data_IF_950510580614
#
_entry.id   IF_950510580614
#
_cell.length_a   1.000
_cell.length_b   1.000
_cell.length_c   1.000
_cell.angle_alpha   90.00
_cell.angle_beta   90.00
_cell.angle_gamma   90.00
#
_symmetry.space_group_name_H-M   'P 1'
#
loop_
_entity.id
_entity.type
_entity.pdbx_description
1 polymer ?
#
# COMPACT_ATOMS: atom_id res chain seq x y z
N UNK A 1 -24.96 -30.96 15.78
CA UNK A 1 -25.81 -31.02 14.82
C UNK A 1 -26.24 -29.73 14.38
N UNK A 2 -26.46 -28.29 14.88
CA UNK A 2 -26.29 -26.99 14.71
C UNK A 2 -25.15 -26.62 14.39
N UNK A 3 -23.81 -26.97 15.05
CA UNK A 3 -22.36 -26.22 15.32
C UNK A 3 -22.02 -26.81 14.14
N UNK A 4 -21.97 -27.86 13.11
CA UNK A 4 -21.68 -28.22 11.99
C UNK A 4 -22.50 -27.29 10.77
N UNK A 5 -23.66 -27.05 10.89
CA UNK A 5 -24.24 -26.38 9.91
C UNK A 5 -24.17 -24.82 10.02
N UNK A 6 -24.13 -24.26 11.24
CA UNK A 6 -23.56 -22.73 11.05
C UNK A 6 -22.09 -22.20 10.57
N UNK A 7 -21.42 -23.90 10.81
CA UNK A 7 -20.14 -23.81 10.52
C UNK A 7 -19.92 -24.07 9.17
N UNK A 8 -20.52 -24.75 8.20
CA UNK A 8 -20.92 -24.41 6.64
C UNK A 8 -21.53 -23.41 6.34
N UNK A 9 -22.36 -23.16 6.54
CA UNK A 9 -22.88 -21.51 6.40
C UNK A 9 -21.66 -20.49 6.16
N UNK A 10 -21.10 -20.24 7.81
CA UNK A 10 -20.51 -19.44 7.86
C UNK A 10 -18.63 -19.83 6.71
N UNK A 11 -18.30 -20.63 6.62
CA UNK A 11 -17.65 -21.45 5.64
C UNK A 11 -17.92 -20.78 3.96
N UNK A 12 -18.85 -21.22 3.69
CA UNK A 12 -19.86 -20.45 2.60
C UNK A 12 -19.89 -19.36 2.27
N UNK A 13 -20.51 -18.43 3.44
CA UNK A 13 -20.36 -16.85 3.36
C UNK A 13 -18.83 -16.43 3.02
N UNK A 14 -17.65 -16.53 4.01
CA UNK A 14 -16.65 -16.08 4.36
C UNK A 14 -15.72 -16.69 2.50
N UNK A 15 -16.55 -17.81 1.91
CA UNK A 15 -15.69 -17.96 0.78
C UNK A 15 -16.34 -16.88 -0.42
N UNK A 16 -17.78 -16.88 -0.36
CA UNK A 16 -18.44 -15.74 -1.34
C UNK A 16 -18.19 -14.90 -1.33
N UNK A 17 -18.02 -14.17 0.31
CA UNK A 17 -17.58 -12.49 0.49
C UNK A 17 -16.37 -12.03 -0.17
N UNK A 18 -15.40 -12.39 -0.44
CA UNK A 18 -14.35 -11.86 -1.13
C UNK A 18 -15.04 -11.27 -2.76
N UNK A 19 -15.34 -12.20 -3.62
CA UNK A 19 -15.73 -12.44 -5.02
C UNK A 19 -17.48 -11.08 -4.65
N UNK A 20 -18.12 -11.36 -3.93
CA UNK A 20 -19.11 -10.64 -4.10
C UNK A 20 -18.90 -9.26 -3.43
N UNK A 21 -17.52 -9.14 -2.31
CA UNK A 21 -17.53 -7.69 -1.98
C UNK A 21 -16.48 -6.94 -3.56
N UNK A 22 -15.67 -7.80 -4.51
CA UNK A 22 -14.99 -7.22 -5.75
C UNK A 22 -15.87 -6.75 -6.38
N UNK A 23 -16.92 -7.44 -6.52
CA UNK A 23 -18.17 -6.77 -7.41
C UNK A 23 -19.18 -5.90 -6.98
N UNK A 24 -19.19 -6.16 -5.69
CA UNK A 24 -19.99 -5.08 -4.90
C UNK A 24 -18.96 -3.69 -5.05
N UNK A 25 -17.84 -3.59 -4.91
CA UNK A 25 -16.79 -2.53 -5.67
C UNK A 25 -16.30 -2.29 -6.77
N UNK A 26 -16.75 -3.01 -7.95
CA UNK A 26 -17.00 -2.78 -9.30
C UNK A 26 -17.72 -1.84 -9.72
N UNK A 27 -19.19 -2.61 -8.92
CA UNK A 27 -20.52 -2.11 -9.40
C UNK A 27 -20.40 -0.21 -8.62
N UNK A 28 -20.35 -0.08 -7.60
CA UNK A 28 -19.93 0.84 -6.77
C UNK A 28 -18.98 1.95 -8.04
N UNK A 29 -17.96 1.69 -8.33
CA UNK A 29 -17.02 2.30 -8.75
C UNK A 29 -17.77 3.07 -9.86
N UNK A 30 -18.49 2.01 -11.17
CA UNK A 30 -19.18 2.10 -12.66
C UNK A 30 -20.20 2.48 -12.14
N UNK A 31 -20.81 2.96 -11.23
CA UNK A 31 -22.16 3.53 -10.60
C UNK A 31 -21.98 5.30 -10.92
N UNK A 32 -20.63 5.33 -9.90
CA UNK A 32 -20.60 6.74 -9.70
C UNK A 32 -19.63 7.10 -10.84
N UNK A 33 -19.20 6.17 -11.47
CA UNK A 33 -18.66 6.83 -12.86
C UNK A 33 -19.17 7.34 -13.93
N UNK A 34 -20.68 6.11 -14.54
CA UNK A 34 -21.89 6.99 -14.73
C UNK A 34 -22.93 7.97 -14.20
N UNK A 35 -23.03 7.99 -13.02
CA UNK A 35 -23.15 9.17 -12.59
C UNK A 35 -23.09 10.70 -12.87
N UNK A 36 -21.42 10.36 -12.63
CA UNK A 36 -20.90 11.81 -12.51
C UNK A 36 -20.79 12.07 -14.71
N UNK A 37 -20.86 11.01 -15.37
CA UNK A 37 -20.47 11.71 -17.06
C UNK A 37 -22.24 11.50 -17.32
N UNK A 38 -22.80 10.82 -16.67
CA UNK A 38 -24.33 11.01 -17.52
C UNK A 38 -24.94 12.54 -17.80
N UNK A 39 -24.83 13.41 -17.44
CA UNK A 39 -24.89 14.77 -17.40
C UNK A 39 -24.57 15.17 -18.84
N UNK A 40 -23.02 15.09 -18.74
CA UNK A 40 -22.59 15.62 -20.17
C UNK A 40 -22.94 14.83 -21.45
N UNK A 41 -22.81 13.42 -21.33
CA UNK A 41 -23.94 12.12 -22.34
C UNK A 41 -25.27 12.37 -22.64
N UNK A 42 -26.04 12.64 -22.03
CA UNK A 42 -27.24 13.17 -21.87
C UNK A 42 -26.98 14.57 -22.86
N UNK A 43 -26.46 15.33 -22.76
CA UNK A 43 -26.56 16.41 -23.76
C UNK A 43 -25.99 15.95 -25.24
N UNK A 44 -25.27 15.20 -25.55
CA UNK A 44 -24.57 15.10 -26.83
C UNK A 44 -24.90 13.73 -27.66
N UNK A 45 -25.92 12.51 -26.63
CA UNK A 45 -26.79 11.65 -27.54
C UNK A 45 -25.85 10.59 -27.64
N UNK A 46 -24.33 10.48 -27.22
CA UNK A 46 -23.83 9.54 -27.88
C UNK A 46 -23.81 8.89 -26.63
N UNK A 47 -23.92 7.49 -26.39
CA UNK A 47 -23.96 5.81 -25.39
C UNK A 47 -22.60 5.24 -26.43
N UNK A 48 -22.22 5.42 -25.47
CA UNK A 48 -20.67 4.93 -26.07
C UNK A 48 -20.65 3.61 -24.66
N UNK A 49 -20.53 2.55 -24.62
CA UNK A 49 -19.92 1.65 -23.65
C UNK A 49 -18.34 1.64 -23.35
N UNK A 50 -17.97 2.21 -22.05
CA UNK A 50 -17.08 2.30 -21.57
C UNK A 50 -16.25 3.45 -21.29
N UNK A 51 -17.13 4.46 -21.91
CA UNK A 51 -16.90 6.00 -22.44
C UNK A 51 -16.58 6.92 -21.13
N UNK A 52 -17.22 6.05 -19.89
CA UNK A 52 -17.30 6.41 -18.46
C UNK A 52 -16.24 6.39 -17.43
N UNK A 53 -15.61 4.76 -18.20
CA UNK A 53 -14.02 4.44 -17.74
C UNK A 53 -12.86 6.13 -17.77
N UNK A 54 -12.87 5.91 -19.07
CA UNK A 54 -12.55 7.02 -20.34
C UNK A 54 -11.95 7.94 -19.59
N UNK A 55 -13.65 8.84 -19.07
CA UNK A 55 -13.72 9.85 -18.44
C UNK A 55 -12.97 10.06 -17.20
N UNK A 56 -13.32 8.69 -16.35
CA UNK A 56 -12.65 8.68 -14.99
C UNK A 56 -10.97 8.71 -15.38
N UNK A 57 -10.72 7.95 -15.85
CA UNK A 57 -9.35 8.02 -15.83
C UNK A 57 -8.62 9.75 -16.12
N UNK A 58 -9.32 10.02 -17.18
CA UNK A 58 -9.24 11.69 -17.40
C UNK A 58 -9.14 12.49 -16.46
N UNK A 59 -10.45 12.75 -15.05
CA UNK A 59 -10.75 13.02 -14.07
C UNK A 59 -9.50 13.23 -13.26
N UNK A 60 -9.46 12.08 -12.83
CA UNK A 60 -8.64 11.26 -11.98
C UNK A 60 -7.20 11.79 -12.35
N UNK A 61 -6.68 11.53 -13.75
CA UNK A 61 -5.35 12.53 -14.09
C UNK A 61 -5.65 13.81 -14.03
N UNK A 62 -6.57 14.92 -13.85
CA UNK A 62 -6.69 15.99 -13.87
C UNK A 62 -6.60 16.52 -12.15
N UNK A 63 -7.33 15.67 -11.77
CA UNK A 63 -7.00 16.02 -9.85
C UNK A 63 -5.74 15.73 -9.67
N UNK A 64 -4.79 14.35 -10.33
CA UNK A 64 -3.45 14.31 -10.05
C UNK A 64 -2.29 15.29 -10.07
N UNK A 65 -2.69 15.92 -11.37
CA UNK A 65 -2.26 17.52 -12.20
C UNK A 65 -2.91 18.44 -11.18
N UNK A 66 -3.46 19.10 -10.59
CA UNK A 66 -4.27 19.66 -9.90
C UNK A 66 -3.74 19.48 -8.55
N UNK A 67 -3.70 18.39 -8.12
CA UNK A 67 -2.99 18.04 -6.68
C UNK A 67 -1.64 18.06 -6.32
N UNK A 68 -1.01 18.18 -7.73
CA UNK A 68 0.56 18.04 -7.97
C UNK A 68 0.88 19.38 -7.81
N UNK A 69 0.20 20.64 -8.06
CA UNK A 69 0.68 21.70 -8.27
C UNK A 69 0.57 22.27 -7.20
N UNK A 70 1.56 23.64 -6.91
CA UNK A 70 1.43 23.83 -5.55
C UNK A 70 0.04 24.85 -5.37
N UNK A 71 -1.00 25.29 -5.72
CA UNK A 71 -2.32 25.73 -5.73
C UNK A 71 -3.06 24.43 -4.92
N UNK A 72 -2.82 23.26 -5.54
CA UNK A 72 -3.86 22.13 -5.48
C UNK A 72 -3.07 21.10 -3.81
N UNK A 73 -1.91 21.62 -3.41
CA UNK A 73 -1.28 21.36 -2.49
C UNK A 73 -1.19 21.92 -1.08
N UNK A 74 -1.88 23.21 -1.56
CA UNK A 74 -2.54 24.39 -0.67
C UNK A 74 -4.07 24.27 -0.16
N UNK A 75 -4.83 23.97 -0.94
CA UNK A 75 -6.22 23.52 -0.87
C UNK A 75 -6.38 21.83 -0.32
N UNK A 76 -5.18 21.15 -0.50
CA UNK A 76 -5.31 20.08 0.25
C UNK A 76 -5.10 20.11 1.84
N UNK A 77 -4.02 21.27 2.02
CA UNK A 77 -3.39 21.16 3.33
C UNK A 77 -4.59 21.90 4.37
N UNK A 78 -5.57 22.90 3.37
CA UNK A 78 -6.60 23.66 4.18
C UNK A 78 -7.69 22.76 4.70
N UNK A 79 -7.82 21.29 3.67
CA UNK A 79 -9.20 20.58 4.22
C UNK A 79 -8.57 20.22 5.16
N UNK A 80 -7.41 19.40 4.85
CA UNK A 80 -7.10 18.45 6.65
C UNK A 80 -7.20 19.27 7.25
N UNK A 81 -6.88 20.75 7.51
CA UNK A 81 -6.66 21.01 9.01
C UNK A 81 -8.35 21.46 9.24
N UNK A 82 -9.30 21.38 7.90
CA UNK A 82 -11.07 21.69 8.55
C UNK A 82 -11.09 20.20 9.11
N UNK A 83 -10.37 19.16 8.81
CA UNK A 83 -10.69 17.84 9.21
C UNK A 83 -10.21 17.33 10.53
N UNK A 84 -9.44 18.10 10.73
CA UNK A 84 -8.64 18.47 12.29
C UNK A 84 -9.24 18.30 13.25
N UNK A 85 -10.65 19.18 12.91
CA UNK A 85 -11.38 20.23 14.27
C UNK A 85 -12.76 18.94 13.93
N UNK A 86 -12.98 17.92 13.85
CA UNK A 86 -13.60 17.18 14.02
C UNK A 86 -13.50 15.23 13.77
N UNK A 87 -13.39 15.15 15.25
CA UNK A 87 -12.37 13.97 15.58
C UNK A 87 -12.54 12.84 14.89
N UNK A 88 -13.73 12.41 14.71
CA UNK A 88 -14.29 11.03 14.12
C UNK A 88 -13.32 11.13 12.86
N UNK A 89 -14.02 12.43 11.78
CA UNK A 89 -13.45 12.44 10.35
C UNK A 89 -12.00 12.84 10.58
N UNK A 90 -11.56 13.26 11.37
CA UNK A 90 -9.55 13.36 11.36
C UNK A 90 -8.92 11.68 11.58
N UNK A 91 -9.61 11.12 12.43
CA UNK A 91 -9.50 9.63 12.64
C UNK A 91 -9.39 8.66 11.56
N UNK A 92 -10.62 8.83 10.27
CA UNK A 92 -10.28 8.27 9.62
C UNK A 92 -9.76 8.38 8.32
N UNK A 93 -9.60 9.79 8.13
CA UNK A 93 -8.69 10.31 7.09
C UNK A 93 -7.66 10.17 7.12
N UNK A 94 -6.88 9.94 8.41
CA UNK A 94 -5.79 9.84 8.56
C UNK A 94 -5.16 8.52 8.27
N UNK A 95 -6.29 7.67 9.09
CA UNK A 95 -6.20 6.02 8.83
C UNK A 95 -5.90 6.16 7.22
N UNK A 96 -6.59 6.01 6.98
CA UNK A 96 -6.86 5.64 5.22
C UNK A 96 -5.63 6.58 4.24
N UNK A 97 -5.46 7.81 4.76
CA UNK A 97 -4.26 8.37 4.44
C UNK A 97 -2.72 7.39 4.34
N UNK A 98 -2.40 7.22 5.87
CA UNK A 98 -1.42 6.46 6.06
C UNK A 98 -1.66 5.29 5.51
N UNK A 99 -2.50 4.54 5.14
CA UNK A 99 -2.91 2.92 4.74
C UNK A 99 -2.45 3.55 3.11
N UNK A 100 -2.87 4.31 2.04
CA UNK A 100 -2.61 5.03 1.02
C UNK A 100 -1.42 5.39 0.28
N UNK A 101 -1.00 6.33 1.52
CA UNK A 101 0.93 6.34 1.75
C UNK A 101 1.47 5.19 1.57
N UNK A 102 1.29 4.12 2.50
CA UNK A 102 2.09 3.17 2.58
C UNK A 102 2.24 2.41 1.24
N UNK A 103 1.07 2.27 0.56
CA UNK A 103 0.40 1.70 -0.50
C UNK A 103 1.41 2.63 -2.32
N UNK A 104 0.90 4.03 -1.67
CA UNK A 104 1.29 4.97 -2.79
C UNK A 104 2.55 4.87 -3.44
N UNK A 105 3.86 4.24 -2.69
CA UNK A 105 4.73 3.67 -3.87
C UNK A 105 6.05 4.81 -3.13
N UNK A 106 6.44 5.55 -2.67
CA UNK A 106 7.03 6.51 -1.85
C UNK A 106 8.02 5.33 -1.78
N UNK A 107 7.58 4.10 -1.02
CA UNK A 107 8.44 3.13 -0.41
C UNK A 107 8.71 2.13 -1.32
N UNK A 108 7.83 1.77 -2.31
CA UNK A 108 7.84 0.71 -3.30
C UNK A 108 9.20 1.00 -4.97
N UNK A 109 9.15 2.56 -5.06
CA UNK A 109 10.04 3.04 -5.76
C UNK A 109 11.26 3.48 -4.89
N UNK A 110 11.44 3.75 -4.04
CA UNK A 110 12.71 4.14 -3.49
C UNK A 110 13.74 2.54 -2.69
N UNK A 111 12.63 1.37 -2.51
CA UNK A 111 13.22 0.26 -2.17
C UNK A 111 13.67 -0.31 -3.25
N UNK A 112 15.17 -0.51 -3.58
CA UNK A 112 15.82 -0.60 -4.00
C UNK A 112 15.87 -2.47 -4.68
N UNK A 113 15.55 -2.99 -3.45
CA UNK A 113 15.46 -4.45 -3.09
C UNK A 113 15.73 -4.93 -1.71
N UNK A 114 15.42 -6.10 -1.18
CA UNK A 114 15.19 -7.08 0.38
C UNK A 114 15.89 -7.26 0.17
N UNK A 115 16.71 -7.40 1.75
CA UNK A 115 17.71 -8.05 2.38
C UNK A 115 17.39 -8.42 3.87
N UNK A 116 17.86 -9.88 4.25
CA UNK A 116 18.05 -10.29 5.55
C UNK A 116 19.35 -10.05 6.03
N UNK A 117 19.08 -9.56 7.15
CA UNK A 117 20.04 -8.70 8.18
C UNK A 117 19.89 -9.45 9.50
N UNK A 118 20.52 -9.51 10.29
CA UNK A 118 20.91 -9.51 11.64
C UNK A 118 20.70 -8.49 12.77
N UNK A 119 19.24 -8.51 13.49
CA UNK A 119 18.50 -7.47 14.30
C UNK A 119 17.62 -7.57 15.31
N UNK A 120 17.99 -7.34 16.23
CA UNK A 120 18.97 -6.19 16.84
C UNK A 120 20.09 -7.25 17.91
N UNK A 121 20.41 -8.49 17.52
CA UNK A 121 21.47 -9.12 17.87
C UNK A 121 21.60 -10.27 16.96
N UNK A 122 23.01 -10.98 17.18
CA UNK A 122 22.80 -11.97 16.39
C UNK A 122 22.33 -13.41 16.20
N UNK A 123 21.87 -14.24 15.28
CA UNK A 123 21.15 -15.02 14.97
C UNK A 123 20.02 -14.64 15.14
N UNK A 124 19.01 -13.47 15.22
CA UNK A 124 17.91 -12.93 15.30
C UNK A 124 18.08 -11.60 13.55
N UNK A 125 17.29 -12.75 12.78
CA UNK A 125 16.68 -12.19 11.64
C UNK A 125 15.98 -11.60 10.92
N UNK A 126 16.04 -10.63 10.62
CA UNK A 126 14.69 -9.71 9.76
C UNK A 126 14.68 -9.10 8.47
N UNK A 127 13.49 -8.73 8.07
CA UNK A 127 13.66 -8.41 6.44
C UNK A 127 13.84 -6.83 6.99
N UNK A 128 14.76 -6.34 5.58
CA UNK A 128 15.25 -4.97 5.68
C UNK A 128 15.01 -4.30 4.35
N UNK A 129 14.79 -3.25 3.77
CA UNK A 129 14.61 -2.53 2.63
C UNK A 129 15.76 -1.95 2.42
N UNK A 130 16.16 -1.79 1.16
CA UNK A 130 17.09 -1.29 0.44
C UNK A 130 16.60 0.25 -0.09
N UNK A 131 16.80 1.05 0.94
CA UNK A 131 16.56 2.45 0.30
C UNK A 131 17.42 3.31 -0.30
N UNK A 132 18.72 2.95 -0.32
CA UNK A 132 19.75 3.86 -0.93
C UNK A 132 21.37 3.23 -0.65
N UNK A 133 22.45 3.75 -0.59
CA UNK A 133 24.20 2.81 -0.56
C UNK A 133 25.03 3.97 -0.39
N UNK A 134 26.04 3.73 0.03
CA UNK A 134 26.90 4.64 0.33
C UNK A 134 28.41 4.14 0.54
N UNK A 135 29.43 4.76 0.54
CA UNK A 135 30.77 4.48 0.40
C UNK A 135 31.59 4.97 1.94
N UNK A 136 32.36 4.46 2.84
CA UNK A 136 33.37 4.99 3.42
C UNK A 136 34.62 5.54 3.43
N UNK A 137 35.35 6.02 4.16
CA UNK A 137 36.59 6.35 3.40
C UNK A 137 37.43 5.60 3.26
N UNK A 138 37.42 4.07 3.65
CA UNK A 138 38.38 3.14 3.10
C UNK A 138 37.67 2.00 1.98
N UNK A 139 36.60 2.77 1.21
CA UNK A 139 36.29 2.10 0.30
C UNK A 139 34.89 0.54 0.53
N UNK A 140 34.52 0.94 1.88
CA UNK A 140 33.47 -0.20 1.88
C UNK A 140 32.21 0.53 1.93
N UNK A 141 31.50 -0.64 0.96
CA UNK A 141 30.13 -0.19 0.41
C UNK A 141 29.35 -0.28 2.26
N UNK A 142 28.28 0.37 2.19
CA UNK A 142 27.22 -0.09 3.40
C UNK A 142 25.56 0.46 2.32
N UNK A 143 24.63 -0.77 3.06
CA UNK A 143 23.07 -0.37 2.38
C UNK A 143 22.84 0.54 3.63
N UNK A 144 21.93 1.49 3.01
CA UNK A 144 21.06 1.91 3.55
C UNK A 144 19.47 1.73 3.91
N UNK A 145 19.29 0.68 4.84
CA UNK A 145 18.39 0.08 5.17
C UNK A 145 16.91 0.87 6.39
N UNK A 146 16.05 0.28 5.15
CA UNK A 146 14.58 0.22 6.54
C UNK A 146 13.85 -0.95 7.43
N UNK A 147 14.36 -0.94 8.37
CA UNK A 147 13.86 -2.37 8.66
C UNK A 147 12.20 -1.91 9.50
N UNK A 148 11.03 -2.46 9.08
CA UNK A 148 9.72 -1.83 9.22
C UNK A 148 9.35 -2.54 10.36
N UNK A 149 8.16 -1.90 11.18
CA UNK A 149 7.37 -2.29 12.45
C UNK A 149 6.47 -3.24 11.62
N UNK A 150 6.22 -4.56 12.61
CA UNK A 150 5.13 -5.17 11.96
C UNK A 150 3.70 -5.02 12.81
N UNK A 151 2.45 -5.13 12.57
CA UNK A 151 1.88 -5.16 11.08
C UNK A 151 1.39 -3.92 10.14
N UNK A 152 2.05 -2.89 10.90
CA UNK A 152 2.19 -1.27 9.90
C UNK A 152 3.55 -0.95 9.51
N UNK A 153 3.50 -1.19 8.41
CA UNK A 153 5.19 -1.40 7.64
C UNK A 153 5.25 0.73 7.77
N UNK A 154 4.66 1.53 8.34
CA UNK A 154 5.14 3.02 7.83
C UNK A 154 5.72 3.31 9.12
N UNK A 155 6.13 2.92 10.07
CA UNK A 155 7.06 3.47 11.21
C UNK A 155 8.41 1.84 10.78
N UNK A 156 9.48 2.15 11.51
CA UNK A 156 10.80 1.31 11.90
C UNK A 156 11.95 1.99 12.29
N UNK A 157 12.85 1.35 11.85
CA UNK A 157 14.29 2.20 12.21
C UNK A 157 15.22 1.91 10.87
N UNK A 158 16.07 3.12 10.74
CA UNK A 158 16.87 3.24 9.57
C UNK A 158 18.37 2.72 10.16
N UNK A 159 19.03 1.87 9.71
CA UNK A 159 20.23 0.95 9.40
C UNK A 159 20.94 1.28 8.68
N UNK A 160 22.37 1.69 8.91
CA UNK A 160 23.77 1.56 8.07
C UNK A 160 24.29 0.17 8.33
N UNK A 161 24.66 -0.70 7.71
CA UNK A 161 25.51 -1.63 8.22
C UNK A 161 26.27 -2.19 6.33
N UNK A 162 27.46 -2.22 6.57
CA UNK A 162 27.94 -3.51 5.58
C UNK A 162 27.35 -4.16 4.71
N UNK A 163 27.77 -4.09 3.27
CA UNK A 163 26.51 -4.89 2.35
C UNK A 163 26.97 -6.23 2.50
N UNK A 164 28.13 -6.76 3.51
CA UNK A 164 28.70 -8.19 3.22
C UNK A 164 28.22 -8.77 4.66
N UNK A 165 26.95 -8.23 5.30
CA UNK A 165 26.42 -8.41 6.53
C UNK A 165 25.12 -8.34 6.20
N UNK A 166 25.22 -8.28 4.84
CA UNK A 166 23.57 -8.31 4.46
C UNK A 166 23.78 -9.87 3.88
N UNK A 167 22.53 -10.74 3.79
CA UNK A 167 22.26 -11.69 2.65
C UNK A 167 20.81 -11.34 1.77
N UNK A 168 21.46 -11.59 0.47
CA UNK A 168 20.05 -11.26 -0.20
C UNK A 168 19.30 -12.15 -0.49
N UNK A 169 17.99 -12.08 -0.31
CA UNK A 169 16.79 -12.67 -0.19
C UNK A 169 16.29 -12.96 -1.64
N UNK A 170 15.32 -13.84 -2.10
CA UNK A 170 14.88 -14.48 -3.00
C UNK A 170 13.23 -13.65 -3.13
N UNK A 171 13.03 -13.07 -2.24
CA UNK A 171 11.77 -11.89 -2.24
C UNK A 171 11.54 -10.88 -2.99
N UNK A 172 10.33 -10.46 -3.97
CA UNK A 172 10.17 -9.39 -3.85
C UNK A 172 9.70 -8.56 -3.15
N UNK A 173 10.09 -6.75 -3.23
CA UNK A 173 9.06 -5.94 -2.18
C UNK A 173 8.22 -6.25 -1.81
N UNK A 174 7.28 -6.44 -2.91
CA UNK A 174 5.15 -6.87 -2.27
C UNK A 174 5.94 -8.20 -1.16
N UNK A 175 6.48 -9.39 -1.87
CA UNK A 175 6.55 -10.41 -0.98
C UNK A 175 6.62 -9.95 -0.15
N UNK A 176 7.92 -9.15 0.48
CA UNK A 176 8.47 -9.15 1.71
C UNK A 176 7.58 -8.50 2.46
N UNK A 177 6.86 -6.88 1.70
CA UNK A 177 5.79 -6.49 2.77
C UNK A 177 4.48 -7.23 2.71
N UNK A 178 4.17 -8.04 2.38
CA UNK A 178 3.12 -8.84 2.69
C UNK A 178 3.59 -9.98 3.58
N UNK A 179 4.88 -10.14 3.98
CA UNK A 179 5.46 -10.97 5.26
C UNK A 179 5.30 -10.10 6.29
N UNK A 180 5.51 -9.01 6.40
CA UNK A 180 5.77 -7.76 7.52
C UNK A 180 4.39 -7.22 7.84
N UNK A 181 3.69 -7.45 7.24
CA UNK A 181 1.74 -6.73 7.58
C UNK A 181 1.23 -7.61 8.28
N UNK A 182 1.92 -9.04 7.66
CA UNK A 182 0.74 -9.97 8.18
C UNK A 182 1.12 -10.76 9.13
N UNK A 183 2.34 -9.81 10.08
CA UNK A 183 3.53 -10.45 10.83
C UNK A 183 4.02 -11.79 10.98
N UNK A 184 4.19 -12.52 9.62
CA UNK A 184 4.91 -13.41 8.99
C UNK A 184 4.33 -14.38 8.52
N UNK A 185 2.63 -14.36 8.94
CA UNK A 185 1.94 -15.91 8.19
C UNK A 185 2.12 -15.99 7.47
N UNK A 186 2.57 -15.28 6.13
CA UNK A 186 2.69 -15.25 4.72
C UNK A 186 3.87 -15.44 4.51
N UNK A 187 4.81 -15.26 5.52
CA UNK A 187 6.14 -15.52 4.99
C UNK A 187 6.64 -16.65 4.06
N UNK A 188 7.25 -16.62 3.60
CA UNK A 188 7.94 -18.24 2.72
C UNK A 188 8.32 -18.80 3.51
N UNK A 189 7.95 -20.12 3.14
CA UNK A 189 8.23 -21.38 4.59
C UNK A 189 10.04 -21.58 4.39
N UNK A 190 10.73 -21.76 3.28
CA UNK A 190 11.95 -21.70 3.72
C UNK A 190 12.70 -20.28 3.22
N UNK A 191 13.95 -19.78 3.83
CA UNK A 191 14.20 -19.14 3.79
C UNK A 191 16.29 -19.45 3.68
N UNK A 192 16.64 -18.92 3.01
CA UNK A 192 18.48 -18.85 2.52
C UNK A 192 18.94 -18.22 3.65
N UNK A 193 18.82 -18.53 4.84
CA UNK A 193 19.71 -17.50 5.98
C UNK A 193 20.90 -19.06 6.52
N UNK A 194 21.58 -18.33 6.62
CA UNK A 194 23.63 -19.33 6.95
C UNK A 194 22.82 -19.21 8.68
#
# INVERSE_FOLDING_TARGET
MISHFRRIILTGLFTIAPVALTFYFLKVIFVFLDNLSSPIFKRMEIYIPGLGILLTLLLVYFLGLFVTNILGKKILNWLETLFKNIPLVNTIYTTIKQITQAFSGTTGKNFQSVVYIQYPRENLWTLAFVTGDSENENSVEFYHLFVPTTPNPTSGVFIMLPKSDAIETNLNVEEALKSVISGGMLAPKTHKLK
#
